data_IF_073102108256
#
_entry.id   IF_073102108256
#
_cell.length_a   1.000
_cell.length_b   1.000
_cell.length_c   1.000
_cell.angle_alpha   90.00
_cell.angle_beta   90.00
_cell.angle_gamma   90.00
#
_symmetry.space_group_name_H-M   'P 1'
#
loop_
_entity.id
_entity.type
_entity.pdbx_description
1 polymer ?
#
# COMPACT_ATOMS: atom_id res chain seq x y z
N UNK A 1 -24.51 0.38 35.18
CA UNK A 1 -22.94 0.16 34.18
C UNK A 1 -22.17 1.68 33.47
N UNK A 2 -21.08 1.95 33.70
CA UNK A 2 -20.60 2.89 33.34
C UNK A 2 -20.51 3.63 31.99
N UNK A 3 -20.69 4.52 32.13
CA UNK A 3 -20.91 4.89 29.81
C UNK A 3 -19.38 4.36 29.39
N UNK A 4 -18.52 4.55 30.18
CA UNK A 4 -17.03 3.51 29.43
C UNK A 4 -17.33 2.20 29.25
N UNK A 5 -18.14 1.22 30.09
CA UNK A 5 -18.55 0.20 29.63
C UNK A 5 -19.59 -0.21 28.55
N UNK A 6 -20.61 0.97 28.75
CA UNK A 6 -21.00 0.74 26.94
C UNK A 6 -20.63 0.92 25.94
N UNK A 7 -19.68 1.71 26.03
CA UNK A 7 -18.88 2.22 24.69
C UNK A 7 -17.87 0.94 24.36
N UNK A 8 -17.60 0.44 25.24
CA UNK A 8 -16.51 -0.84 25.11
C UNK A 8 -17.71 -1.94 23.98
N UNK A 9 -18.81 -2.03 24.66
CA UNK A 9 -19.52 -3.35 23.70
C UNK A 9 -19.60 -2.87 22.06
N UNK A 10 -19.56 -2.17 21.95
CA UNK A 10 -19.85 -1.00 20.55
C UNK A 10 -18.41 -1.73 19.98
N UNK A 11 -17.03 -1.59 19.93
CA UNK A 11 -15.27 -2.02 19.83
C UNK A 11 -15.61 -2.86 19.66
N UNK A 12 -14.67 -4.05 18.92
CA UNK A 12 -14.35 -4.94 18.18
C UNK A 12 -12.77 -4.90 17.99
N UNK A 13 -11.98 -5.88 19.11
CA UNK A 13 -10.85 -6.11 19.08
C UNK A 13 -10.16 -6.69 17.20
N UNK A 14 -9.34 -6.08 17.35
CA UNK A 14 -8.48 -6.21 15.71
C UNK A 14 -8.99 -4.59 14.58
N UNK A 15 -9.81 -4.26 15.19
CA UNK A 15 -10.49 -2.69 14.29
C UNK A 15 -9.39 -1.61 14.49
N UNK A 16 -9.35 -1.04 13.70
CA UNK A 16 -9.15 0.72 13.98
C UNK A 16 -10.16 1.92 13.95
N UNK A 17 -10.10 2.40 14.74
CA UNK A 17 -10.98 3.81 15.35
C UNK A 17 -10.39 4.78 15.36
N UNK A 18 -11.34 5.60 14.39
CA UNK A 18 -10.85 7.32 14.55
C UNK A 18 -11.34 7.85 16.30
N UNK A 19 -10.57 8.99 16.42
CA UNK A 19 -11.49 9.86 17.32
C UNK A 19 -13.11 9.90 16.95
N UNK A 20 -13.11 10.26 15.54
CA UNK A 20 -14.68 10.69 15.11
C UNK A 20 -15.55 9.37 15.08
N UNK A 21 -15.44 8.19 14.86
CA UNK A 21 -15.99 6.79 14.79
C UNK A 21 -16.62 6.81 16.21
N UNK A 22 -15.73 7.17 17.46
CA UNK A 22 -16.38 6.99 18.66
C UNK A 22 -17.70 7.93 19.20
N UNK A 23 -17.44 9.36 18.55
CA UNK A 23 -18.50 10.22 18.40
C UNK A 23 -20.36 9.71 18.44
N UNK A 24 -20.37 8.73 17.66
CA UNK A 24 -21.29 7.96 17.98
C UNK A 24 -21.92 7.15 19.09
N UNK A 25 -20.89 6.85 19.82
CA UNK A 25 -21.29 6.35 21.09
C UNK A 25 -21.16 7.29 22.59
N UNK A 26 -20.41 8.07 21.81
CA UNK A 26 -19.66 8.76 23.32
C UNK A 26 -19.91 10.52 23.44
N UNK A 27 -20.58 11.04 24.27
CA UNK A 27 -20.73 12.71 24.28
C UNK A 27 -19.05 13.03 25.25
N UNK A 28 -18.51 11.92 25.59
CA UNK A 28 -16.99 13.07 26.26
C UNK A 28 -16.05 11.39 25.47
N UNK A 29 -16.04 12.10 24.05
CA UNK A 29 -15.10 11.31 23.52
C UNK A 29 -13.98 10.89 24.14
N UNK A 30 -12.78 12.48 24.07
CA UNK A 30 -11.58 12.62 25.01
C UNK A 30 -11.14 11.72 26.65
N UNK A 31 -12.26 11.99 27.08
CA UNK A 31 -11.79 11.45 28.61
C UNK A 31 -11.82 9.60 28.28
N UNK A 32 -12.92 9.03 27.27
CA UNK A 32 -13.03 7.65 26.97
C UNK A 32 -12.03 7.14 25.99
N UNK A 33 -11.45 7.90 25.77
CA UNK A 33 -10.02 7.66 24.38
C UNK A 33 -8.89 7.09 25.83
N UNK A 34 -8.85 8.19 26.45
CA UNK A 34 -7.48 8.45 27.61
C UNK A 34 -7.84 7.19 28.60
N UNK A 35 -9.29 7.07 28.88
CA UNK A 35 -9.77 5.71 29.64
C UNK A 35 -9.00 4.53 28.83
N UNK A 36 -9.55 4.45 27.56
CA UNK A 36 -9.24 3.25 27.29
C UNK A 36 -7.70 3.15 26.90
N UNK A 37 -7.29 4.04 26.70
CA UNK A 37 -5.60 3.84 26.21
C UNK A 37 -4.66 3.76 27.57
N UNK A 38 -5.61 4.03 28.74
CA UNK A 38 -4.88 4.15 30.15
C UNK A 38 -4.82 2.14 30.43
N UNK A 39 -6.25 2.07 30.40
CA UNK A 39 -6.95 0.74 30.42
C UNK A 39 -6.34 -0.48 30.08
N UNK A 40 -5.08 0.02 28.43
CA UNK A 40 -4.94 -1.18 27.55
C UNK A 40 -6.34 -1.49 26.82
N UNK A 41 -7.07 -1.28 26.67
CA UNK A 41 -8.16 -1.44 25.23
C UNK A 41 -7.53 -0.79 24.37
N UNK A 42 -6.99 -0.08 24.01
CA UNK A 42 -6.26 0.72 22.73
C UNK A 42 -5.13 1.18 22.74
N UNK A 43 -4.23 0.88 21.53
CA UNK A 43 -3.28 1.34 21.49
C UNK A 43 -2.94 2.46 20.37
N UNK A 44 -2.74 3.25 21.01
CA UNK A 44 -2.37 5.14 19.99
C UNK A 44 -1.78 4.67 18.78
N UNK A 45 -1.61 4.69 18.17
CA UNK A 45 -1.11 4.29 16.22
C UNK A 45 -0.64 5.73 15.78
N UNK A 46 -1.69 6.91 16.04
CA UNK A 46 -1.51 8.26 15.32
C UNK A 46 -2.18 8.98 15.82
N UNK A 47 -1.92 10.92 15.72
CA UNK A 47 -3.01 11.58 16.32
C UNK A 47 -4.51 11.14 16.09
N UNK A 48 -5.59 11.27 16.44
CA UNK A 48 -6.89 10.57 16.76
C UNK A 48 -6.93 9.52 16.39
N UNK A 49 -6.26 8.05 15.67
CA UNK A 49 -5.99 6.95 15.39
C UNK A 49 -5.69 6.35 16.14
N UNK A 50 -6.67 5.15 16.44
CA UNK A 50 -6.44 4.01 17.71
C UNK A 50 -6.77 2.41 17.50
N UNK A 51 -6.27 1.66 17.91
CA UNK A 51 -6.29 0.38 17.79
C UNK A 51 -6.80 -0.41 18.58
N UNK A 52 -8.09 -1.27 18.56
CA UNK A 52 -8.07 -2.36 19.50
C UNK A 52 -7.11 -3.55 19.57
N UNK A 53 -6.34 -4.30 19.91
CA UNK A 53 -5.43 -5.04 19.73
C UNK A 53 -6.27 -6.27 19.50
N UNK A 54 -5.91 -7.38 18.96
CA UNK A 54 -6.25 -8.67 18.96
C UNK A 54 -5.09 -9.42 19.89
N UNK A 55 -5.28 -9.96 20.87
CA UNK A 55 -4.35 -11.08 21.72
C UNK A 55 -4.30 -12.74 20.74
N UNK A 56 -2.98 -12.83 20.83
CA UNK A 56 -2.65 -13.93 20.73
C UNK A 56 -1.61 -14.50 21.47
N UNK A 57 -1.09 -15.91 21.25
CA UNK A 57 -0.29 -16.69 22.19
C UNK A 57 1.14 -15.93 22.16
N UNK A 58 1.29 -14.93 21.46
CA UNK A 58 2.91 -14.21 21.45
C UNK A 58 2.47 -12.80 21.67
N UNK A 59 1.48 -12.46 22.40
CA UNK A 59 1.01 -11.26 22.93
C UNK A 59 -0.01 -10.48 21.80
N UNK A 60 0.31 -9.34 21.82
CA UNK A 60 -0.33 -8.55 21.01
C UNK A 60 -0.05 -7.97 19.66
N UNK A 61 -1.11 -8.66 18.46
CA UNK A 61 -0.62 -8.14 17.48
C UNK A 61 -0.96 -7.22 16.69
N UNK A 62 -0.18 -6.68 15.43
CA UNK A 62 -0.46 -5.64 15.10
C UNK A 62 -1.85 -5.22 14.13
N UNK A 63 -2.12 -4.45 13.86
CA UNK A 63 -3.56 -4.06 13.14
C UNK A 63 -3.17 -4.25 11.41
N UNK A 64 -3.79 -4.92 10.94
CA UNK A 64 -3.74 -5.47 9.74
C UNK A 64 -3.21 -4.13 8.40
N UNK A 65 -2.57 -3.82 7.71
CA UNK A 65 -2.19 -3.11 6.90
C UNK A 65 -3.54 -1.80 6.17
N UNK A 66 -3.90 -2.62 5.60
CA UNK A 66 -5.11 -2.35 4.94
C UNK A 66 -5.96 -1.48 5.83
N UNK A 67 -6.51 -2.18 6.71
CA UNK A 67 -7.55 -1.78 7.86
C UNK A 67 -6.96 -0.76 8.10
N UNK A 68 -5.81 -0.38 8.38
CA UNK A 68 -5.06 0.79 8.94
C UNK A 68 -4.72 2.07 8.21
N UNK A 69 -4.69 1.81 6.92
CA UNK A 69 -4.57 2.81 5.78
C UNK A 69 -6.19 3.31 5.50
N UNK A 70 -6.52 2.28 5.60
CA UNK A 70 -8.46 2.46 5.16
C UNK A 70 -8.60 3.60 6.10
N UNK A 71 -8.24 3.19 7.27
CA UNK A 71 -9.05 3.92 8.64
C UNK A 71 -8.18 5.50 8.25
N UNK A 72 -7.08 5.52 7.85
CA UNK A 72 -5.96 6.86 8.21
C UNK A 72 -7.15 7.37 7.18
N UNK A 73 -7.21 7.09 5.98
CA UNK A 73 -7.59 7.84 4.47
C UNK A 73 -9.21 8.07 4.99
N UNK A 74 -10.03 7.17 5.73
CA UNK A 74 -11.40 6.97 5.25
C UNK A 74 -11.77 6.88 4.04
N UNK A 75 -10.85 6.08 3.43
CA UNK A 75 -10.95 5.69 2.03
C UNK A 75 -10.58 3.94 1.59
N UNK A 76 -11.59 3.38 0.36
CA UNK A 76 -11.21 2.33 0.04
C UNK A 76 -10.57 1.75 -0.97
N UNK A 77 -10.06 3.22 -1.41
CA UNK A 77 -10.12 3.15 -2.62
C UNK A 77 -8.01 3.49 -2.97
N UNK A 78 -7.60 2.44 -2.37
CA UNK A 78 -5.82 2.65 -2.25
C UNK A 78 -5.40 1.84 -2.45
N UNK A 79 -4.08 1.40 -3.27
CA UNK A 79 -3.38 -0.10 -3.32
C UNK A 79 -2.00 0.29 -2.37
N UNK A 80 -1.46 -0.73 -1.66
CA UNK A 80 -0.55 -1.06 -1.07
C UNK A 80 0.46 -1.72 -1.98
N UNK A 81 1.71 -1.02 -1.65
CA UNK A 81 2.88 -1.56 -2.19
C UNK A 81 4.08 -1.46 -1.44
N UNK A 82 5.37 -1.87 -2.02
CA UNK A 82 6.99 -1.30 -1.77
C UNK A 82 7.46 -1.84 -2.78
N UNK A 83 8.65 -1.04 -2.56
CA UNK A 83 9.81 -1.47 -3.53
C UNK A 83 10.56 -2.97 -3.60
N UNK A 84 10.17 -3.18 -2.49
CA UNK A 84 10.31 -5.19 -2.28
C UNK A 84 9.44 -5.82 -3.45
N UNK A 85 8.42 -5.32 -3.68
CA UNK A 85 7.21 -6.27 -4.44
C UNK A 85 8.03 -6.08 -5.88
N UNK A 86 8.99 -5.57 -6.48
CA UNK A 86 9.61 -5.78 -7.42
C UNK A 86 10.71 -7.05 -7.68
N UNK A 87 10.70 -7.55 -7.21
CA UNK A 87 11.65 -8.68 -6.49
C UNK A 87 11.28 -9.61 -7.07
N UNK A 88 9.77 -9.81 -7.09
CA UNK A 88 8.71 -10.61 -7.93
C UNK A 88 8.88 -10.88 -9.35
N UNK A 89 9.47 -9.79 -10.11
CA UNK A 89 9.72 -9.89 -11.76
C UNK A 89 10.63 -10.45 -11.62
N UNK A 90 11.84 -10.70 -10.82
CA UNK A 90 13.21 -11.49 -11.31
C UNK A 90 14.13 -10.36 -12.10
N UNK A 91 14.15 -9.12 -12.27
CA UNK A 91 14.80 -8.75 -12.49
C UNK A 91 15.99 -8.05 -11.62
N UNK A 92 16.71 -8.81 -10.92
CA UNK A 92 17.70 -8.43 -10.67
C UNK A 92 17.34 -7.20 -8.87
N UNK A 93 16.26 -7.17 -8.77
CA UNK A 93 16.15 -5.90 -7.47
C UNK A 93 16.08 -6.76 -6.02
N UNK A 94 17.10 -6.27 -5.64
CA UNK A 94 17.39 -7.37 -4.23
C UNK A 94 17.34 -6.89 -2.92
N UNK A 95 17.62 -5.37 -3.34
CA UNK A 95 17.44 -4.39 -1.86
C UNK A 95 16.16 -4.51 -1.30
N UNK A 96 16.35 -4.20 -0.12
CA UNK A 96 15.28 -4.64 1.24
C UNK A 96 15.12 -3.18 1.81
N UNK A 97 13.34 -2.71 1.76
CA UNK A 97 13.44 -1.42 2.00
C UNK A 97 11.73 -1.64 2.93
N UNK A 98 12.28 -0.86 4.10
CA UNK A 98 11.35 -1.07 5.47
C UNK A 98 10.45 0.03 5.33
N UNK A 99 10.02 0.58 4.01
CA UNK A 99 8.98 1.36 3.48
C UNK A 99 8.06 0.84 2.95
N UNK A 100 6.43 0.97 3.35
CA UNK A 100 5.37 0.62 2.59
C UNK A 100 4.86 1.80 1.95
N UNK A 101 4.54 1.68 0.77
CA UNK A 101 4.15 2.39 -0.56
C UNK A 101 2.38 2.73 -0.51
N UNK A 102 1.74 3.48 -0.17
CA UNK A 102 0.20 3.84 -0.55
C UNK A 102 -0.57 4.82 -1.57
N UNK A 103 -0.55 4.10 -2.64
CA UNK A 103 -0.51 4.85 -3.78
C UNK A 103 -2.53 5.24 -3.62
N UNK A 104 -2.90 6.78 -3.52
CA UNK A 104 -4.26 7.07 -3.23
C UNK A 104 -4.57 8.18 -4.04
N UNK A 105 -5.69 9.02 -3.96
CA UNK A 105 -6.00 10.08 -4.07
C UNK A 105 -5.91 11.36 -3.27
N UNK A 106 -5.85 11.04 -1.58
CA UNK A 106 -6.12 12.02 -0.89
C UNK A 106 -5.27 12.65 -0.21
N UNK A 107 -4.23 11.85 0.15
CA UNK A 107 -2.68 12.09 0.65
C UNK A 107 -1.76 12.03 0.26
N UNK A 108 -0.93 12.79 0.03
CA UNK A 108 0.44 13.09 -0.14
C UNK A 108 2.01 12.94 1.17
N UNK A 109 3.10 12.07 1.09
CA UNK A 109 3.83 12.70 2.20
C UNK A 109 3.94 11.32 3.14
N UNK A 110 5.01 11.13 3.44
CA UNK A 110 5.34 10.35 4.90
C UNK A 110 4.75 10.16 6.62
N UNK A 111 3.85 9.16 6.64
CA UNK A 111 3.50 9.43 8.05
C UNK A 111 3.82 7.85 8.67
N UNK A 112 4.09 8.28 9.91
CA UNK A 112 4.41 6.97 11.03
C UNK A 112 2.92 6.74 11.26
N UNK A 113 3.06 5.57 11.64
CA UNK A 113 1.05 4.96 11.66
C UNK A 113 1.49 3.60 12.37
N UNK A 114 1.46 3.44 13.69
CA UNK A 114 1.82 2.65 15.09
C UNK A 114 3.44 3.08 14.83
N UNK A 115 4.02 1.54 14.34
CA UNK A 115 5.07 1.21 14.37
C UNK A 115 6.17 1.71 13.06
N UNK A 116 5.01 1.59 12.43
CA UNK A 116 5.60 1.95 10.57
C UNK A 116 5.50 3.03 10.27
N UNK A 117 6.78 3.34 9.25
CA UNK A 117 6.43 4.82 8.06
C UNK A 117 5.71 3.58 7.27
N UNK A 118 4.59 4.93 6.32
CA UNK A 118 4.33 4.97 5.08
C UNK A 118 5.23 6.12 4.12
N UNK A 119 4.94 6.01 2.88
CA UNK A 119 5.13 6.69 1.80
C UNK A 119 3.72 6.88 1.25
N UNK A 120 2.94 8.15 1.17
CA UNK A 120 1.65 8.06 0.54
C UNK A 120 1.66 8.86 -0.48
N UNK A 121 1.13 8.30 -1.74
CA UNK A 121 1.75 8.94 -3.41
C UNK A 121 0.07 9.25 -4.02
N UNK A 122 0.34 10.07 -4.33
CA UNK A 122 -1.20 10.94 -5.25
C UNK A 122 -1.05 10.59 -6.39
N UNK A 123 -1.45 9.30 -7.25
CA UNK A 123 -1.41 9.30 -8.49
C UNK A 123 -3.08 9.12 -9.01
N UNK A 124 -3.27 9.38 -9.77
CA UNK A 124 -3.99 9.91 -10.96
C UNK A 124 -4.99 8.52 -11.01
N UNK A 125 -4.37 7.28 -10.81
CA UNK A 125 -4.59 6.00 -11.67
C UNK A 125 -4.25 5.02 -10.93
N UNK A 126 -4.10 3.67 -10.56
CA UNK A 126 -3.65 2.61 -9.96
C UNK A 126 -4.64 1.53 -10.25
N UNK A 127 -4.22 -0.11 -10.10
CA UNK A 127 -4.89 -0.80 -10.23
C UNK A 127 -5.68 -1.33 -8.91
N UNK A 128 -7.20 -1.85 -8.72
CA UNK A 128 -7.39 -2.00 -7.27
C UNK A 128 -7.06 -3.37 -6.67
N UNK A 129 -6.31 -4.02 -7.64
CA UNK A 129 -4.88 -5.06 -7.39
C UNK A 129 -3.96 -5.42 -7.75
N UNK A 130 -2.89 -5.44 -7.28
CA UNK A 130 -1.39 -5.98 -7.49
C UNK A 130 -1.52 -6.63 -8.66
N UNK A 131 -1.08 -6.40 -10.06
CA UNK A 131 -0.96 -7.39 -11.00
C UNK A 131 0.72 -7.15 -11.56
N UNK A 132 1.25 -8.43 -12.13
CA UNK A 132 2.59 -8.18 -13.11
C UNK A 132 2.87 -7.05 -13.95
N UNK A 133 1.84 -6.94 -14.82
CA UNK A 133 2.19 -5.88 -16.04
C UNK A 133 1.92 -4.59 -15.04
N UNK A 134 1.27 -4.25 -14.43
CA UNK A 134 1.22 -3.48 -13.40
C UNK A 134 2.32 -2.83 -12.84
N UNK A 135 3.19 -3.78 -12.36
CA UNK A 135 4.12 -4.15 -11.35
C UNK A 135 5.17 -3.23 -11.92
N UNK A 136 5.77 -4.10 -13.24
CA UNK A 136 6.62 -3.68 -14.39
C UNK A 136 6.54 -2.21 -14.47
N UNK A 137 5.28 -1.74 -14.59
CA UNK A 137 5.14 -0.57 -15.11
C UNK A 137 5.32 0.32 -14.08
N UNK A 138 5.31 0.02 -13.29
CA UNK A 138 5.37 0.64 -11.48
C UNK A 138 6.79 0.62 -11.49
N UNK A 139 7.66 -0.19 -11.62
CA UNK A 139 9.37 -0.25 -11.49
C UNK A 139 9.64 0.68 -12.33
N UNK A 140 9.30 0.99 -13.78
CA UNK A 140 10.06 1.49 -14.67
C UNK A 140 9.76 2.94 -13.91
N UNK A 141 8.48 3.36 -13.21
CA UNK A 141 8.04 4.96 -12.86
C UNK A 141 9.05 5.20 -12.28
N UNK A 142 9.59 4.27 -10.83
CA UNK A 142 9.91 4.32 -10.09
C UNK A 142 11.14 4.01 -9.88
N UNK A 143 12.36 3.79 -11.29
CA UNK A 143 13.62 2.95 -11.50
C UNK A 143 15.00 4.04 -10.57
N UNK A 144 14.35 5.10 -11.08
CA UNK A 144 15.49 6.54 -10.45
C UNK A 144 15.09 6.64 -8.74
N UNK A 145 14.14 5.93 -8.33
CA UNK A 145 14.11 5.62 -6.63
C UNK A 145 14.77 4.24 -6.18
N UNK A 146 15.48 3.67 -6.85
CA UNK A 146 15.80 2.31 -6.64
C UNK A 146 17.41 2.74 -6.67
N UNK A 147 18.07 1.56 -5.49
CA UNK A 147 19.54 2.00 -5.05
C UNK A 147 20.12 0.64 -5.76
N UNK A 148 19.43 0.04 -6.64
CA UNK A 148 20.01 -0.84 -7.59
C UNK A 148 20.71 -0.38 -8.76
N UNK A 149 21.06 -1.63 -9.73
CA UNK A 149 21.81 -1.40 -11.17
C UNK A 149 20.83 -1.03 -11.91
N UNK A 150 20.58 -0.43 -12.70
CA UNK A 150 19.24 0.22 -13.69
C UNK A 150 20.50 -0.29 -14.66
N UNK A 151 20.97 -0.52 -15.01
CA UNK A 151 21.90 -1.31 -16.33
C UNK A 151 21.52 -2.71 -16.47
N UNK A 152 21.46 -3.33 -15.24
CA UNK A 152 21.29 -4.74 -14.79
C UNK A 152 19.53 -4.47 -15.32
N UNK A 153 19.10 -4.17 -14.47
CA UNK A 153 17.15 -4.15 -14.84
C UNK A 153 16.99 -3.71 -16.32
N UNK A 154 17.90 -2.99 -17.13
CA UNK A 154 17.22 -2.92 -18.24
C UNK A 154 18.12 -4.22 -19.27
N UNK A 155 18.90 -4.82 -19.21
CA UNK A 155 19.29 -5.75 -19.55
C UNK A 155 18.38 -6.64 -19.40
N UNK A 156 17.46 -7.29 -18.46
CA UNK A 156 16.87 -8.25 -18.44
C UNK A 156 15.47 -8.15 -18.87
N UNK A 157 15.51 -6.69 -19.13
CA UNK A 157 13.51 -6.10 -19.03
C UNK A 157 13.03 -6.94 -20.10
N UNK A 158 13.34 -6.94 -21.22
CA UNK A 158 13.16 -7.75 -22.37
C UNK A 158 12.94 -9.06 -22.67
N UNK A 159 13.71 -9.87 -22.08
CA UNK A 159 13.23 -11.06 -21.44
C UNK A 159 12.22 -11.44 -20.97
N UNK A 160 12.07 -10.35 -19.75
CA UNK A 160 10.89 -10.16 -18.67
C UNK A 160 9.58 -10.13 -19.64
N UNK A 161 9.27 -9.28 -20.60
CA UNK A 161 8.76 -8.40 -21.54
C UNK A 161 8.20 -9.63 -22.57
N UNK A 162 8.80 -10.20 -22.89
CA UNK A 162 8.57 -11.78 -23.93
C UNK A 162 7.50 -12.54 -22.78
N UNK A 163 7.83 -12.99 -21.46
CA UNK A 163 6.79 -13.85 -20.63
C UNK A 163 5.71 -13.57 -20.39
N UNK A 164 5.49 -12.27 -20.79
CA UNK A 164 4.02 -11.62 -19.92
C UNK A 164 2.74 -11.65 -21.20
N UNK A 165 2.01 -11.29 -21.13
CA UNK A 165 0.55 -11.23 -21.72
C UNK A 165 1.00 -9.85 -22.27
N UNK A 166 1.40 -9.86 -23.62
CA UNK A 166 1.56 -8.57 -24.28
C UNK A 166 0.37 -7.40 -24.53
N UNK A 167 -0.86 -8.25 -24.27
CA UNK A 167 -2.23 -7.09 -24.79
C UNK A 167 -2.43 -6.74 -23.18
N UNK A 168 -2.45 -7.33 -21.63
CA UNK A 168 -2.09 -7.27 -20.96
C UNK A 168 -1.17 -5.84 -20.24
N UNK A 169 0.03 -6.20 -20.49
CA UNK A 169 1.24 -5.44 -20.74
C UNK A 169 0.90 -4.04 -21.43
N UNK A 170 0.53 -4.12 -22.22
CA UNK A 170 0.59 -2.85 -23.50
C UNK A 170 -0.50 -1.43 -22.68
N UNK A 171 -2.18 -2.45 -22.07
CA UNK A 171 -3.16 -1.55 -21.96
C UNK A 171 -2.44 -0.66 -20.35
N UNK A 172 -1.79 -1.94 -19.67
CA UNK A 172 -0.84 -1.26 -18.23
C UNK A 172 0.10 -0.61 -18.43
N UNK A 173 0.57 -0.25 -19.38
CA UNK A 173 1.87 0.37 -19.63
C UNK A 173 1.02 2.47 -20.42
N UNK A 174 -0.13 2.19 -21.09
CA UNK A 174 -1.15 2.64 -21.77
C UNK A 174 -1.59 3.88 -20.39
N UNK A 175 -2.14 2.80 -19.42
CA UNK A 175 -3.48 3.57 -17.99
C UNK A 175 -1.90 4.04 -17.17
N UNK A 176 -1.09 3.08 -16.69
CA UNK A 176 -0.72 3.74 -15.50
C UNK A 176 1.31 4.07 -15.77
N UNK A 177 1.63 3.78 -16.99
CA UNK A 177 2.78 4.85 -17.30
C UNK A 177 3.05 6.23 -17.29
N UNK A 178 3.74 6.35 -16.63
CA UNK A 178 4.81 8.28 -16.98
C UNK A 178 4.96 8.44 -18.60
N UNK A 179 5.21 9.76 -18.79
CA UNK A 179 5.32 10.20 -20.50
C UNK A 179 6.63 9.16 -20.70
N UNK A 180 7.38 9.24 -19.70
CA UNK A 180 9.03 8.83 -19.76
C UNK A 180 8.90 7.42 -19.82
N UNK A 181 8.09 6.64 -19.16
CA UNK A 181 7.74 5.55 -18.56
C UNK A 181 6.85 4.78 -20.59
N UNK A 182 5.84 5.45 -20.66
CA UNK A 182 5.25 4.85 -21.58
C UNK A 182 6.69 5.16 -23.01
N UNK A 183 7.23 6.24 -23.27
CA UNK A 183 8.18 6.11 -24.30
C UNK A 183 9.35 4.84 -24.17
N UNK A 184 9.54 4.49 -23.40
CA UNK A 184 10.70 3.74 -23.18
C UNK A 184 9.99 1.91 -23.53
N UNK A 185 8.68 1.92 -22.76
CA UNK A 185 7.94 0.72 -22.13
C UNK A 185 7.35 0.54 -24.37
N UNK A 186 6.88 1.42 -24.77
CA UNK A 186 5.79 1.13 -25.51
C UNK A 186 6.95 0.54 -26.67
N UNK A 187 7.90 0.59 -27.29
CA UNK A 187 8.38 -0.12 -28.68
C UNK A 187 8.53 -1.34 -28.27
N UNK A 188 9.33 -1.53 -27.02
CA UNK A 188 9.81 -2.98 -26.54
C UNK A 188 8.55 -3.70 -26.47
N UNK A 189 7.56 -3.37 -26.09
CA UNK A 189 5.91 -4.15 -26.13
C UNK A 189 5.65 -4.25 -27.69
N UNK A 190 5.80 -3.36 -28.17
CA UNK A 190 5.46 -3.94 -30.07
C UNK A 190 6.47 -4.97 -31.05
N UNK A 191 7.82 -4.78 -30.40
CA UNK A 191 8.70 -5.68 -31.08
C UNK A 191 8.09 -7.32 -30.17
N UNK A 192 7.71 -7.62 -28.82
CA UNK A 192 7.46 -8.49 -28.48
C UNK A 192 5.96 -9.35 -29.17
N UNK A 193 4.89 -8.27 -29.81
CA UNK A 193 3.97 -8.08 -30.11
C UNK A 193 4.77 -9.36 -31.83
N UNK A 194 5.22 -8.81 -32.28
CA UNK A 194 5.58 -9.10 -33.69
C UNK A 194 6.28 -10.65 -33.72
N UNK A 195 7.02 -10.91 -32.76
CA UNK A 195 7.92 -12.25 -32.47
C UNK A 195 6.87 -13.25 -32.02
N UNK A 196 5.35 -12.96 -31.60
CA UNK A 196 4.81 -14.05 -31.07
C UNK A 196 3.74 -14.04 -32.18
N UNK A 197 4.04 -13.41 -33.56
CA UNK A 197 2.73 -13.98 -34.52
C UNK A 197 3.43 -14.05 -35.48
N UNK A 198 4.85 -14.50 -35.24
CA UNK A 198 5.73 -15.35 -36.25
C UNK A 198 6.11 -16.94 -36.25
N UNK A 199 5.51 -17.49 -35.18
CA UNK A 199 5.30 -18.85 -34.58
C UNK A 199 4.15 -19.29 -34.38
#
# INVERSE_FOLDING_TARGET
MTKLNELKRHLKRGEVYRRTDLTQWSKSVDRHLDALVEDGTFQKLAQGLYYYPKESVFGTTPPEEEALVRSFLKDDRFLLTSLNAYNSLGLGTTQLYNTRTVYNHKRHGEFKLGNRNFLFCIKPHFPKKMTQEFLLVDLVNNLNKLAEDHEEVWKKLPIKLGLMDVKKLKASVKEYGTVRTKKLLLPLVKQSETQHCAH
#
